data_IF_163496093497
#
_entry.id   IF_163496093497
#
_cell.length_a   1.000
_cell.length_b   1.000
_cell.length_c   1.000
_cell.angle_alpha   90.00
_cell.angle_beta   90.00
_cell.angle_gamma   90.00
#
_symmetry.space_group_name_H-M   'P 1'
#
loop_
_entity.id
_entity.type
_entity.pdbx_description
1 polymer ?
#
# COMPACT_ATOMS: atom_id res chain seq x y z
N UNK A 1 15.57 0.73 14.16
CA UNK A 1 16.64 1.54 13.46
C UNK A 1 17.70 0.13 13.03
N UNK A 2 18.02 -0.63 14.39
CA UNK A 2 19.48 -1.45 14.24
C UNK A 2 18.92 -2.28 13.66
N UNK A 3 17.99 -3.52 13.44
CA UNK A 3 16.94 -4.45 12.11
C UNK A 3 17.24 -3.90 10.83
N UNK A 4 16.78 -2.72 10.54
CA UNK A 4 16.90 -2.00 9.41
C UNK A 4 18.08 -1.77 9.14
N UNK A 5 19.02 -1.25 9.78
CA UNK A 5 20.81 -1.40 9.05
C UNK A 5 21.62 -3.01 8.93
N UNK A 6 20.66 -3.59 10.05
CA UNK A 6 20.98 -5.57 9.29
C UNK A 6 21.07 -5.76 7.80
N UNK A 7 19.39 -5.71 7.62
CA UNK A 7 19.09 -5.73 6.62
C UNK A 7 19.68 -5.34 5.45
N UNK A 8 19.45 -3.81 5.14
CA UNK A 8 19.88 -2.99 4.83
C UNK A 8 21.75 -4.05 4.02
N UNK A 9 22.18 -4.26 5.27
CA UNK A 9 23.93 -4.99 5.09
C UNK A 9 23.73 -6.25 3.97
N UNK A 10 23.02 -7.03 4.81
CA UNK A 10 22.65 -8.12 3.82
C UNK A 10 22.28 -7.86 2.41
N UNK A 11 21.49 -6.96 2.60
CA UNK A 11 20.87 -6.48 0.74
C UNK A 11 21.93 -6.15 0.13
N UNK A 12 22.68 -5.22 0.67
CA UNK A 12 24.58 -4.86 0.01
C UNK A 12 25.28 -6.08 -0.01
N UNK A 13 25.08 -6.82 0.68
CA UNK A 13 26.34 -8.07 0.36
C UNK A 13 25.47 -9.02 -0.67
N UNK A 14 24.63 -8.86 -1.29
CA UNK A 14 23.98 -9.97 -2.03
C UNK A 14 23.50 -8.80 -3.31
N UNK A 15 24.12 -7.85 -3.44
CA UNK A 15 23.76 -6.79 -4.54
C UNK A 15 22.82 -7.75 -5.67
N UNK A 16 23.06 -8.99 -6.14
CA UNK A 16 21.63 -9.61 -7.29
C UNK A 16 21.09 -9.72 -7.26
N UNK A 17 20.73 -10.79 -6.02
CA UNK A 17 19.25 -10.50 -5.01
C UNK A 17 18.40 -9.60 -5.05
N UNK A 18 19.43 -8.78 -4.26
CA UNK A 18 18.69 -7.24 -3.76
C UNK A 18 17.96 -6.75 -4.91
N UNK A 19 19.17 -6.39 -6.02
CA UNK A 19 17.97 -6.16 -7.05
C UNK A 19 16.89 -6.57 -7.78
N UNK A 20 16.98 -8.18 -7.82
CA UNK A 20 15.71 -9.01 -7.85
C UNK A 20 14.61 -8.58 -7.01
N UNK A 21 14.87 -8.31 -5.89
CA UNK A 21 13.77 -7.87 -4.86
C UNK A 21 13.42 -6.66 -5.39
N UNK A 22 14.29 -5.61 -5.32
CA UNK A 22 13.67 -4.19 -5.46
C UNK A 22 13.04 -4.21 -7.38
N UNK A 23 13.63 -4.82 -8.01
CA UNK A 23 12.86 -4.68 -8.99
C UNK A 23 11.08 -5.55 -8.89
N UNK A 24 11.35 -6.15 -8.61
CA UNK A 24 10.12 -6.80 -7.95
C UNK A 24 9.10 -6.32 -6.99
N UNK A 25 9.56 -5.22 -5.99
CA UNK A 25 8.78 -5.03 -5.37
C UNK A 25 8.58 -3.08 -5.15
N UNK A 26 9.46 -2.82 -6.86
CA UNK A 26 9.47 -1.19 -7.32
C UNK A 26 10.09 -0.73 -6.01
N UNK A 27 11.05 -0.91 -5.39
CA UNK A 27 11.70 -0.22 -4.95
C UNK A 27 13.14 0.22 -5.06
N UNK A 28 13.05 1.97 -5.38
CA UNK A 28 14.25 2.23 -5.87
C UNK A 28 15.99 2.11 -5.22
N UNK A 29 16.03 2.05 -3.82
CA UNK A 29 16.73 1.58 -3.15
C UNK A 29 16.68 0.31 -2.07
N UNK A 30 18.24 -0.16 -1.73
CA UNK A 30 17.96 -1.55 -0.53
C UNK A 30 17.74 -0.87 0.91
N UNK A 31 17.67 0.76 1.06
CA UNK A 31 17.10 1.43 2.10
C UNK A 31 15.60 1.31 2.07
N UNK A 32 14.82 1.69 0.86
CA UNK A 32 13.58 1.63 1.33
C UNK A 32 13.14 0.04 1.34
N UNK A 33 13.61 -0.96 0.52
CA UNK A 33 14.00 -2.04 0.49
C UNK A 33 13.42 -2.72 1.94
N UNK A 34 14.77 -2.57 2.52
CA UNK A 34 15.20 -2.68 4.17
C UNK A 34 14.05 -2.42 5.28
N UNK A 35 13.56 -0.97 5.23
CA UNK A 35 12.58 -0.20 5.60
C UNK A 35 11.51 -1.20 5.77
N UNK A 36 10.98 -1.31 4.23
CA UNK A 36 9.59 -1.72 3.81
C UNK A 36 9.86 -3.18 4.45
N UNK A 37 10.79 -4.07 4.46
CA UNK A 37 10.65 -5.73 4.69
C UNK A 37 10.56 -5.92 6.00
N UNK A 38 10.99 -4.78 6.96
CA UNK A 38 11.26 -4.88 8.49
C UNK A 38 9.78 -4.30 9.14
N UNK A 39 9.17 -3.26 8.57
CA UNK A 39 7.74 -3.10 8.49
C UNK A 39 6.84 -3.65 8.84
N UNK A 40 6.96 -4.09 7.76
CA UNK A 40 5.77 -5.40 6.98
C UNK A 40 6.06 -6.82 8.06
N UNK A 41 7.09 -7.02 7.95
CA UNK A 41 6.92 -8.20 9.18
C UNK A 41 7.05 -7.61 10.35
N UNK A 42 6.82 -6.60 11.40
CA UNK A 42 5.91 -6.57 12.16
C UNK A 42 4.90 -5.74 12.06
N UNK A 43 4.01 -5.51 11.32
CA UNK A 43 2.68 -5.33 10.59
C UNK A 43 1.97 -7.01 10.77
N UNK A 44 2.74 -7.86 9.84
CA UNK A 44 1.96 -9.09 10.16
C UNK A 44 2.42 -9.77 11.46
N UNK A 45 3.44 -9.39 11.92
CA UNK A 45 3.23 -10.15 13.71
C UNK A 45 2.13 -9.23 14.46
N UNK A 46 1.96 -8.52 14.27
CA UNK A 46 0.92 -7.58 15.04
C UNK A 46 -0.71 -8.26 14.19
N UNK A 47 -0.45 -7.87 13.03
CA UNK A 47 -2.05 -8.60 12.61
C UNK A 47 -2.47 -10.01 13.06
N UNK A 48 -0.85 -11.27 13.18
CA UNK A 48 -1.09 -12.04 13.42
C UNK A 48 -1.35 -12.63 15.18
N UNK A 49 -1.01 -11.17 15.96
CA UNK A 49 -1.21 -11.41 17.56
C UNK A 49 -3.03 -10.82 17.76
N UNK A 50 -3.26 -9.79 17.04
CA UNK A 50 -4.79 -9.50 16.72
C UNK A 50 -5.47 -10.33 16.39
N UNK A 51 -5.38 -11.15 15.64
CA UNK A 51 -6.76 -12.45 14.78
C UNK A 51 -6.05 -13.36 15.47
N UNK A 52 -5.29 -13.83 16.06
CA UNK A 52 -5.01 -15.07 16.99
C UNK A 52 -4.81 -15.86 15.94
N UNK A 53 -4.25 -16.30 15.26
CA UNK A 53 -3.87 -16.38 13.81
C UNK A 53 -2.83 -16.22 12.66
N UNK A 54 -2.89 -16.80 11.59
CA UNK A 54 -2.15 -16.77 10.00
C UNK A 54 -3.42 -15.73 9.58
N UNK A 55 -3.75 -14.67 9.28
CA UNK A 55 -5.08 -14.07 8.36
C UNK A 55 -4.60 -14.35 6.72
N UNK A 56 -3.35 -14.52 6.33
CA UNK A 56 -3.34 -14.58 5.06
C UNK A 56 -2.94 -15.81 4.47
N UNK A 57 -3.82 -15.90 3.41
CA UNK A 57 -3.86 -16.83 2.06
C UNK A 57 -2.95 -16.29 0.92
N UNK A 58 -2.17 -17.47 0.44
CA UNK A 58 -1.41 -17.40 -1.05
C UNK A 58 -1.38 -18.41 -1.62
N UNK A 59 -2.08 -19.55 -1.27
CA UNK A 59 -2.43 -20.94 -2.18
C UNK A 59 -2.60 -20.31 -3.45
N UNK A 60 -3.51 -20.03 -3.60
CA UNK A 60 -4.50 -19.49 -4.63
C UNK A 60 -3.82 -18.02 -5.72
N UNK A 61 -2.63 -17.55 -4.97
CA UNK A 61 -2.19 -16.56 -5.98
C UNK A 61 -1.03 -17.42 -6.94
N UNK A 62 -1.10 -16.30 -8.23
CA UNK A 62 -0.24 -16.41 -8.91
C UNK A 62 1.07 -15.05 -8.76
N UNK A 63 1.97 -15.47 -8.16
CA UNK A 63 3.01 -14.04 -8.23
C UNK A 63 3.44 -13.99 -9.92
N UNK A 64 3.93 -12.70 -9.98
CA UNK A 64 4.13 -12.09 -11.32
C UNK A 64 5.55 -11.88 -10.77
N UNK A 65 6.56 -12.33 -12.32
CA UNK A 65 7.99 -12.39 -12.21
C UNK A 65 8.34 -11.23 -13.55
N UNK A 66 9.19 -10.95 -13.44
CA UNK A 66 10.01 -10.36 -14.75
C UNK A 66 10.99 -10.94 -15.57
N UNK A 67 11.34 -11.96 -14.62
CA UNK A 67 12.36 -12.79 -14.24
C UNK A 67 12.28 -14.35 -14.96
N UNK A 68 11.67 -14.74 -14.41
CA UNK A 68 10.78 -16.04 -14.51
C UNK A 68 9.84 -16.41 -13.46
N UNK A 69 8.09 -16.65 -13.92
CA UNK A 69 7.16 -16.93 -13.27
C UNK A 69 7.02 -18.16 -12.95
N UNK A 70 7.55 -19.23 -13.58
CA UNK A 70 7.30 -20.59 -13.24
C UNK A 70 8.29 -20.56 -11.61
N UNK A 71 9.66 -20.30 -11.71
CA UNK A 71 10.63 -20.66 -10.38
C UNK A 71 10.15 -20.05 -9.34
N UNK A 72 9.55 -18.65 -9.45
CA UNK A 72 8.94 -17.62 -8.06
C UNK A 72 7.93 -18.59 -7.67
N UNK A 73 6.97 -19.03 -8.42
CA UNK A 73 5.75 -19.73 -7.56
C UNK A 73 5.88 -21.20 -7.35
N UNK A 74 7.00 -21.64 -7.84
CA UNK A 74 7.44 -23.18 -7.27
C UNK A 74 8.25 -22.58 -6.15
N UNK A 75 9.43 -21.62 -6.10
CA UNK A 75 10.11 -21.28 -4.51
C UNK A 75 9.34 -20.74 -4.03
N UNK A 76 8.21 -20.10 -4.02
CA UNK A 76 7.52 -19.05 -2.86
C UNK A 76 6.79 -20.34 -1.53
N UNK A 77 6.94 -19.74 -0.60
CA UNK A 77 6.16 -20.92 0.59
C UNK A 77 5.10 -19.79 0.33
N UNK A 78 3.50 -20.97 0.47
CA UNK A 78 2.68 -21.48 0.11
C UNK A 78 2.19 -21.20 1.90
N UNK A 79 1.15 -20.35 2.38
CA UNK A 79 0.49 -20.40 3.58
C UNK A 79 -1.17 -20.37 3.22
N UNK A 80 -1.96 -21.44 4.30
CA UNK A 80 -3.05 -21.40 4.11
C UNK A 80 -3.35 -20.15 5.72
N UNK A 81 -4.54 -19.52 5.29
CA UNK A 81 -5.16 -18.80 6.56
C UNK A 81 -5.52 -19.39 7.49
N UNK A 82 -5.90 -19.39 8.47
CA UNK A 82 -6.53 -19.40 9.55
C UNK A 82 -7.95 -18.84 9.60
N UNK A 83 -9.41 -19.74 9.50
CA UNK A 83 -10.49 -19.00 9.31
C UNK A 83 -11.06 -18.12 10.21
N UNK A 84 -10.74 -18.24 11.13
CA UNK A 84 -11.15 -16.80 11.91
C UNK A 84 -10.14 -15.73 12.03
N UNK A 85 -8.79 -15.45 11.89
CA UNK A 85 -7.98 -15.22 11.44
C UNK A 85 -8.11 -14.64 10.70
N UNK A 86 -8.62 -14.98 9.24
CA UNK A 86 -9.13 -14.24 8.23
C UNK A 86 -10.31 -13.24 8.26
N UNK A 87 -11.34 -14.02 9.10
CA UNK A 87 -12.43 -13.17 9.17
C UNK A 87 -11.87 -12.14 10.11
N UNK A 88 -11.40 -12.05 10.87
CA UNK A 88 -11.23 -10.91 11.48
C UNK A 88 -10.93 -9.45 10.89
N UNK A 89 -9.65 -10.07 9.83
CA UNK A 89 -9.55 -8.96 9.21
C UNK A 89 -10.92 -8.49 8.18
N UNK A 90 -11.44 -9.48 7.35
CA UNK A 90 -12.64 -9.32 6.89
C UNK A 90 -13.47 -8.22 7.09
N UNK A 91 -13.88 -8.71 8.60
CA UNK A 91 -14.57 -7.54 9.51
C UNK A 91 -13.72 -6.14 10.10
N UNK A 92 -12.44 -5.90 9.88
CA UNK A 92 -12.29 -4.58 10.85
C UNK A 92 -10.67 -4.51 9.74
N UNK A 93 -10.86 -4.75 8.78
CA UNK A 93 -9.67 -4.13 7.98
C UNK A 93 -9.64 -3.98 6.51
N UNK A 94 -10.94 -4.46 6.41
CA UNK A 94 -10.95 -5.15 4.59
C UNK A 94 -11.95 -3.27 4.18
N UNK A 95 -11.44 -2.18 3.28
CA UNK A 95 -12.39 -1.39 3.18
C UNK A 95 -13.83 -1.54 2.36
N UNK A 96 -14.85 -1.07 2.83
CA UNK A 96 -16.23 -0.99 2.74
C UNK A 96 -16.54 -0.24 1.34
N UNK A 97 -15.70 1.01 0.86
CA UNK A 97 -16.18 1.96 0.37
C UNK A 97 -17.30 3.01 0.40
N UNK A 98 -18.36 2.25 1.47
CA UNK A 98 -19.56 3.19 1.57
C UNK A 98 -19.03 4.62 2.16
N UNK A 99 -19.14 5.53 1.42
CA UNK A 99 -18.33 6.84 1.83
C UNK A 99 -20.21 7.60 2.04
N UNK A 100 -20.10 8.06 2.84
CA UNK A 100 -21.36 8.99 3.58
C UNK A 100 -21.21 10.21 3.57
N UNK A 101 -19.59 10.95 2.83
CA UNK A 101 -18.95 11.92 3.53
C UNK A 101 -17.81 12.44 1.86
N UNK A 102 -18.12 13.54 1.37
CA UNK A 102 -16.18 13.56 0.46
C UNK A 102 -15.53 13.25 1.23
N UNK A 103 -14.67 12.28 0.51
CA UNK A 103 -12.84 11.83 0.75
C UNK A 103 -11.94 12.52 -0.24
N UNK A 104 -11.00 13.19 -0.10
CA UNK A 104 -9.84 13.49 -1.09
C UNK A 104 -8.94 12.90 -0.43
N UNK A 105 -8.29 11.57 -1.13
CA UNK A 105 -6.89 11.11 -0.69
C UNK A 105 -5.40 11.39 -1.67
N UNK A 106 -4.70 12.03 -0.86
CA UNK A 106 -3.52 12.38 -1.58
C UNK A 106 -2.26 11.43 -1.74
N UNK A 107 -1.40 11.35 -2.42
CA UNK A 107 -0.41 10.09 -2.62
C UNK A 107 0.77 10.41 -3.26
N UNK A 108 2.12 10.09 -2.92
CA UNK A 108 3.38 10.57 -3.60
C UNK A 108 3.42 9.75 -4.47
N UNK A 109 3.66 9.83 -6.17
CA UNK A 109 3.61 9.24 -6.99
C UNK A 109 5.05 7.87 -6.67
N UNK A 110 5.77 7.62 -6.27
CA UNK A 110 6.80 7.03 -5.63
C UNK A 110 6.53 6.51 -4.19
N UNK A 111 5.85 5.34 -3.59
CA UNK A 111 5.72 5.20 -2.06
C UNK A 111 6.11 3.79 -1.87
N UNK A 112 7.36 3.37 -1.45
CA UNK A 112 7.94 1.97 -1.33
C UNK A 112 7.12 1.07 -0.13
N UNK A 113 6.34 2.07 0.43
CA UNK A 113 5.67 0.76 1.72
C UNK A 113 4.35 0.74 1.41
N UNK A 114 3.34 1.51 0.73
CA UNK A 114 2.30 1.72 0.09
C UNK A 114 2.33 2.02 -1.59
N UNK A 115 2.46 0.98 -2.28
CA UNK A 115 2.85 1.66 -4.02
C UNK A 115 1.36 2.09 -4.33
N UNK A 116 1.25 3.39 -5.03
CA UNK A 116 0.19 3.95 -5.82
C UNK A 116 -0.93 3.19 -6.32
N UNK A 117 -0.95 1.93 -6.82
CA UNK A 117 -1.51 0.65 -7.18
C UNK A 117 -2.51 0.52 -6.04
N UNK A 118 -2.29 0.73 -4.91
CA UNK A 118 -2.88 -0.07 -3.56
C UNK A 118 -4.11 1.24 -3.23
N UNK A 119 -3.99 2.42 -3.30
CA UNK A 119 -5.37 3.68 -3.29
C UNK A 119 -6.08 3.45 -4.42
N UNK A 120 -5.12 3.31 -5.54
CA UNK A 120 -5.86 3.39 -6.93
C UNK A 120 -7.01 2.48 -6.86
N UNK A 121 -6.93 1.12 -5.84
CA UNK A 121 -8.09 -0.10 -6.50
C UNK A 121 -8.90 0.64 -5.39
N UNK A 122 -8.85 1.56 -4.34
CA UNK A 122 -9.96 1.91 -3.54
C UNK A 122 -11.47 3.11 -4.51
N UNK A 123 -11.19 3.49 -5.72
CA UNK A 123 -11.48 4.12 -6.61
C UNK A 123 -12.90 2.80 -7.02
N UNK A 124 -12.33 1.83 -7.54
CA UNK A 124 -13.07 0.74 -7.89
C UNK A 124 -14.06 0.16 -6.71
N UNK A 125 -13.93 0.26 -5.57
CA UNK A 125 -14.28 -0.17 -3.92
C UNK A 125 -15.31 0.51 -3.78
N UNK A 126 -15.16 2.09 -3.84
CA UNK A 126 -15.96 2.96 -3.33
C UNK A 126 -17.43 3.17 -4.94
N UNK A 127 -16.99 2.81 -6.53
CA UNK A 127 -17.62 2.14 -7.62
C UNK A 127 -18.67 0.80 -7.14
N UNK A 128 -18.09 0.01 -7.12
CA UNK A 128 -19.11 -0.86 -6.10
C UNK A 128 -19.98 -0.71 -5.32
N UNK A 129 -19.48 0.60 -4.13
CA UNK A 129 -20.33 0.36 -3.12
C UNK A 129 -21.30 1.44 -3.53
N UNK A 130 -20.84 1.81 -4.84
CA UNK A 130 -22.11 2.98 -5.24
C UNK A 130 -22.10 4.64 -4.75
N UNK A 131 -20.53 4.82 -3.96
CA UNK A 131 -20.63 5.84 -3.86
C UNK A 131 -19.53 6.81 -4.13
N UNK A 132 -18.68 6.25 -5.45
CA UNK A 132 -17.50 6.98 -6.08
C UNK A 132 -17.41 8.38 -6.50
N UNK A 133 -18.91 8.79 -6.26
CA UNK A 133 -18.61 10.55 -6.66
C UNK A 133 -18.42 11.16 -5.21
N UNK A 134 -18.19 10.30 -4.37
CA UNK A 134 -17.96 10.74 -2.92
C UNK A 134 -16.36 11.11 -2.57
N UNK A 135 -15.74 10.18 -3.63
CA UNK A 135 -14.51 9.94 -3.59
C UNK A 135 -13.86 10.70 -4.92
N UNK A 136 -12.24 11.59 -4.39
CA UNK A 136 -11.17 12.03 -5.16
C UNK A 136 -10.07 11.16 -4.90
N UNK A 137 -9.05 10.76 -5.97
CA UNK A 137 -7.98 10.68 -5.40
C UNK A 137 -7.03 11.73 -6.49
N UNK A 138 -5.83 12.58 -5.57
CA UNK A 138 -5.02 13.19 -6.37
C UNK A 138 -3.24 12.42 -5.85
N UNK A 139 -2.34 13.36 -7.06
CA UNK A 139 -1.30 12.63 -6.13
C UNK A 139 -0.34 14.25 -6.02
N UNK A 140 1.22 13.68 -5.57
CA UNK A 140 1.74 15.03 -5.68
C UNK A 140 3.49 14.02 -6.20
N UNK A 141 3.70 15.03 -7.25
CA UNK A 141 4.86 14.43 -7.94
C UNK A 141 6.92 14.08 -6.97
N UNK A 142 6.49 13.21 -5.81
CA UNK A 142 7.12 12.88 -4.55
C UNK A 142 8.12 11.38 -4.53
N UNK A 143 8.91 11.24 -4.20
CA UNK A 143 9.63 10.14 -3.83
C UNK A 143 9.52 10.12 -2.45
N UNK A 144 9.02 8.84 -1.79
CA UNK A 144 8.97 8.24 -0.52
C UNK A 144 7.78 8.15 0.32
N UNK A 145 7.35 7.58 1.39
CA UNK A 145 6.18 7.58 2.11
C UNK A 145 5.85 9.10 2.81
N UNK A 146 4.71 9.16 2.62
CA UNK A 146 3.60 10.27 3.02
C UNK A 146 4.73 11.32 2.73
N UNK A 147 5.55 11.76 2.15
CA UNK A 147 6.56 12.98 1.77
C UNK A 147 5.93 13.81 1.04
N UNK A 148 4.58 14.24 1.76
CA UNK A 148 3.73 15.47 0.97
C UNK A 148 3.98 17.02 1.45
N UNK A 149 3.97 17.64 1.19
CA UNK A 149 4.74 18.97 1.59
C UNK A 149 3.41 19.57 2.41
N UNK A 150 3.66 20.55 3.39
CA UNK A 150 2.21 21.22 4.17
C UNK A 150 1.35 21.86 3.08
N UNK A 151 2.35 22.52 2.16
CA UNK A 151 1.20 23.36 1.11
C UNK A 151 0.45 22.46 0.39
N UNK A 152 1.24 21.19 -0.17
CA UNK A 152 0.15 20.41 -0.69
C UNK A 152 -1.41 19.95 0.35
N UNK A 153 -1.22 19.51 1.69
CA UNK A 153 -1.93 19.25 2.39
C UNK A 153 -2.82 20.15 2.70
N UNK A 154 -2.62 21.00 2.89
CA UNK A 154 -3.23 22.32 3.25
C UNK A 154 -3.82 22.75 2.07
N UNK A 155 -3.54 23.03 0.53
CA UNK A 155 -4.40 22.82 -0.76
C UNK A 155 -5.57 22.11 -1.15
N UNK A 156 -4.94 20.13 -0.51
CA UNK A 156 -6.40 19.26 -0.87
C UNK A 156 -7.50 19.50 0.69
N UNK A 157 -7.03 19.96 1.89
CA UNK A 157 -7.81 20.19 2.58
C UNK A 157 -8.96 21.14 2.38
N UNK A 158 -8.56 22.26 2.04
CA UNK A 158 -9.05 23.56 1.84
C UNK A 158 -10.12 23.03 0.17
N UNK A 159 -9.77 22.33 -0.60
CA UNK A 159 -10.77 21.84 -1.74
C UNK A 159 -11.31 20.52 -1.44
N UNK A 160 -10.86 19.92 -0.08
CA UNK A 160 -11.96 19.35 0.36
C UNK A 160 -13.03 19.77 1.10
N UNK A 161 -12.64 20.90 1.57
CA UNK A 161 -14.05 21.73 2.50
C UNK A 161 -14.53 22.37 1.94
N UNK A 162 -14.42 23.07 0.86
CA UNK A 162 -15.14 23.66 -0.21
C UNK A 162 -15.99 23.01 -1.17
N UNK A 163 -15.84 21.38 -1.23
CA UNK A 163 -16.83 20.70 -1.80
C UNK A 163 -17.64 19.98 -0.94
N UNK A 164 -17.12 19.50 0.45
CA UNK A 164 -18.00 19.66 1.63
C UNK A 164 -19.17 20.18 1.66
N UNK A 165 -18.79 21.66 1.45
CA UNK A 165 -19.87 22.68 1.66
C UNK A 165 -20.62 23.15 0.62
N UNK A 166 -20.81 22.37 -0.39
CA UNK A 166 -21.54 22.44 -1.73
C UNK A 166 -21.05 23.12 -2.56
N UNK A 167 -19.24 23.45 -2.62
CA UNK A 167 -18.79 23.91 -3.45
C UNK A 167 -18.15 23.05 -4.94
N UNK A 168 -17.32 23.45 -5.93
CA UNK A 168 -17.10 22.07 -7.13
C UNK A 168 -16.23 20.92 -6.17
N UNK A 169 -16.53 20.03 -6.95
CA UNK A 169 -15.71 18.65 -6.59
C UNK A 169 -14.81 18.83 -7.35
N UNK A 170 -13.13 18.30 -6.67
CA UNK A 170 -11.69 18.95 -6.86
C UNK A 170 -11.65 17.69 -7.66
N UNK A 171 -10.68 18.02 -9.14
CA UNK A 171 -10.22 17.33 -10.20
C UNK A 171 -9.57 16.24 -9.29
N UNK A 172 -9.37 15.07 -10.15
CA UNK A 172 -8.78 13.80 -9.59
C UNK A 172 -7.40 14.23 -10.46
N UNK A 173 -6.15 13.49 -10.07
CA UNK A 173 -4.74 13.58 -10.77
C UNK A 173 -3.92 14.48 -10.05
N UNK A 174 -2.89 15.26 -10.37
CA UNK A 174 -1.74 16.11 -9.98
C UNK A 174 -2.40 17.16 -8.75
N UNK A 175 -1.97 17.38 -7.85
CA UNK A 175 -2.55 17.99 -6.55
C UNK A 175 -1.34 19.43 -7.31
N UNK A 176 -2.30 20.55 -7.96
CA UNK A 176 -2.07 21.92 -7.80
C UNK A 176 -2.55 22.71 -7.61
#
# INVERSE_FOLDING_TARGET
KEKIDEVVGLLESQAEKSAKLRRYTGSHSNKDLGATMVFITDMFRELQQRAGGNPFDNRDVIYESVDDYNALNEGVKRYASDARAAEYLRTWYTPTGQLKHPMLAIHTTYDPLVPVRIPTMYLGITENAGTKDLFVQQFVEHDGHCAILPAEISRGFSALLEWKNGGSRPASGLNR
#
